data_IF_285773872209
#
_entry.id   IF_285773872209
#
_cell.length_a   1.000
_cell.length_b   1.000
_cell.length_c   1.000
_cell.angle_alpha   90.00
_cell.angle_beta   90.00
_cell.angle_gamma   90.00
#
_symmetry.space_group_name_H-M   'P 1'
#
loop_
_entity.id
_entity.type
_entity.pdbx_description
1 polymer ?
#
# COMPACT_ATOMS: atom_id res chain seq x y z
N UNK A 1 7.38 -15.09 6.56
CA UNK A 1 6.35 -14.30 7.49
C UNK A 1 6.50 -12.61 7.94
N UNK A 2 5.61 -11.84 7.81
CA UNK A 2 5.55 -10.80 8.20
C UNK A 2 6.48 -10.21 9.89
N UNK A 3 7.17 -9.38 10.13
CA UNK A 3 7.31 -8.93 10.82
C UNK A 3 6.13 -8.34 11.96
N UNK A 4 6.45 -7.93 12.91
CA UNK A 4 5.45 -7.40 13.89
C UNK A 4 6.24 -5.63 14.03
N UNK A 5 4.97 -5.16 14.47
CA UNK A 5 5.27 -4.00 15.62
C UNK A 5 3.99 -3.77 16.17
N UNK A 6 4.25 -3.07 17.58
CA UNK A 6 3.45 -2.96 18.47
C UNK A 6 2.71 -1.56 18.56
N UNK A 7 1.14 -1.75 18.42
CA UNK A 7 -0.07 -0.76 17.85
C UNK A 7 0.02 0.19 19.07
N UNK A 8 0.59 -0.30 20.31
CA UNK A 8 0.50 0.37 21.83
C UNK A 8 1.63 1.54 21.54
N UNK A 9 3.01 0.96 21.55
CA UNK A 9 3.65 1.69 21.75
C UNK A 9 4.20 2.46 19.96
N UNK A 10 3.18 2.25 19.04
CA UNK A 10 3.44 3.25 17.64
C UNK A 10 3.41 4.35 17.56
N UNK A 11 4.44 5.10 17.56
CA UNK A 11 3.95 6.41 17.34
C UNK A 11 4.65 7.12 16.22
N UNK A 12 2.88 7.88 15.02
CA UNK A 12 3.07 8.28 13.81
C UNK A 12 3.82 9.33 13.92
N UNK A 13 3.70 10.46 14.59
CA UNK A 13 4.83 11.36 14.93
C UNK A 13 6.25 11.30 15.16
N UNK A 14 6.56 10.90 15.71
CA UNK A 14 7.73 9.64 15.90
C UNK A 14 8.58 9.66 14.69
N UNK A 15 7.60 8.18 13.36
CA UNK A 15 7.92 8.20 12.01
C UNK A 15 8.18 9.40 11.09
N UNK A 16 7.07 9.86 11.63
CA UNK A 16 7.46 11.24 10.76
C UNK A 16 8.32 12.31 10.70
N UNK A 17 8.55 12.37 12.07
CA UNK A 17 10.32 13.08 12.16
C UNK A 17 11.70 12.43 11.98
N UNK A 18 11.16 10.98 11.81
CA UNK A 18 12.48 10.25 10.96
C UNK A 18 12.03 10.42 9.38
N UNK A 19 11.39 10.09 8.57
CA UNK A 19 11.18 10.35 7.17
C UNK A 19 10.37 11.51 6.70
N UNK A 20 11.05 12.59 6.92
CA UNK A 20 10.06 13.38 6.90
C UNK A 20 9.54 13.82 5.21
N UNK A 21 10.63 13.92 4.37
CA UNK A 21 10.33 13.37 3.39
C UNK A 21 10.30 12.09 2.22
N UNK A 22 8.81 11.65 2.30
CA UNK A 22 9.18 10.19 1.10
C UNK A 22 9.37 10.56 -0.10
N UNK A 23 10.11 9.74 -1.06
CA UNK A 23 10.66 9.55 -2.31
C UNK A 23 9.38 9.00 -3.37
N UNK A 24 8.50 9.48 -4.16
CA UNK A 24 7.53 9.15 -4.75
C UNK A 24 7.57 7.67 -5.23
N UNK A 25 8.50 7.31 -5.48
CA UNK A 25 9.33 6.06 -5.78
C UNK A 25 8.77 5.05 -4.50
N UNK A 26 8.99 5.27 -3.84
CA UNK A 26 8.69 4.62 -2.20
C UNK A 26 7.59 4.01 -2.15
N UNK A 27 6.18 5.34 -2.32
CA UNK A 27 5.08 5.37 -1.94
C UNK A 27 4.51 4.37 -2.96
N UNK A 28 5.04 4.67 -4.65
CA UNK A 28 4.83 3.71 -6.06
C UNK A 28 5.28 1.99 -6.01
N UNK A 29 6.51 1.98 -5.07
CA UNK A 29 6.65 0.96 -4.81
C UNK A 29 5.80 -0.37 -4.18
N UNK A 30 5.41 0.37 -2.83
CA UNK A 30 4.26 0.15 -1.83
C UNK A 30 3.01 -0.31 -2.62
N UNK A 31 2.63 0.69 -3.24
CA UNK A 31 1.51 0.55 -3.76
C UNK A 31 1.12 -0.50 -5.08
N UNK A 32 2.38 -0.78 -5.66
CA UNK A 32 2.53 -1.28 -6.24
C UNK A 32 2.30 -3.27 -5.88
N UNK A 33 3.63 -2.87 -4.66
CA UNK A 33 3.23 -4.48 -4.07
C UNK A 33 1.93 -5.30 -3.45
N UNK A 34 1.55 -3.93 -2.75
CA UNK A 34 0.04 -4.43 -2.65
C UNK A 34 -1.07 -4.36 -3.73
N UNK A 35 -1.11 -3.69 -4.44
CA UNK A 35 -2.00 -4.23 -5.72
C UNK A 35 -1.62 -5.51 -6.10
N UNK A 36 -0.75 -6.02 -6.29
CA UNK A 36 -0.40 -6.83 -7.10
C UNK A 36 -0.58 -8.15 -5.99
N UNK A 37 -0.29 -8.02 -4.57
CA UNK A 37 -0.56 -9.03 -3.35
C UNK A 37 -2.19 -9.28 -3.15
N UNK A 38 -3.12 -7.91 -3.88
CA UNK A 38 -4.31 -8.29 -3.82
C UNK A 38 -4.96 -9.25 -5.13
N UNK A 39 -4.25 -8.61 -6.22
CA UNK A 39 -4.65 -9.29 -7.52
C UNK A 39 -4.26 -10.80 -7.57
N UNK A 40 -3.58 -11.02 -6.78
CA UNK A 40 -2.95 -12.81 -6.40
C UNK A 40 -3.80 -13.06 -5.96
N UNK A 41 -4.29 -12.80 -5.33
CA UNK A 41 -5.58 -13.41 -3.85
C UNK A 41 -7.31 -13.02 -4.56
N UNK A 42 -7.01 -12.48 -5.63
CA UNK A 42 -8.41 -12.32 -6.35
C UNK A 42 -9.35 -11.33 -5.64
N UNK A 43 -8.62 -10.54 -4.47
CA UNK A 43 -9.45 -9.21 -3.97
C UNK A 43 -9.68 -8.39 -4.94
N UNK A 44 -10.91 -7.34 -4.78
CA UNK A 44 -10.97 -6.40 -5.48
C UNK A 44 -10.37 -5.42 -4.32
N UNK A 45 -9.78 -4.00 -4.90
CA UNK A 45 -9.57 -3.09 -4.45
C UNK A 45 -9.36 -1.67 -4.79
N UNK A 46 -9.09 -0.71 -4.69
CA UNK A 46 -8.73 0.80 -5.29
C UNK A 46 -8.20 1.41 -4.18
N UNK A 47 -7.07 2.51 -5.17
CA UNK A 47 -6.26 3.39 -4.47
C UNK A 47 -6.99 4.14 -3.89
N UNK A 48 -7.30 5.02 -3.04
CA UNK A 48 -7.56 6.46 -2.89
C UNK A 48 -6.25 6.79 -1.88
N UNK A 49 -6.86 8.24 -1.24
CA UNK A 49 -6.20 9.51 -0.48
C UNK A 49 -5.41 9.93 -1.45
N UNK A 50 -4.01 10.57 -0.34
CA UNK A 50 -3.29 11.95 -0.91
C UNK A 50 -2.44 10.90 -1.90
N UNK A 51 -2.46 9.94 -2.01
CA UNK A 51 -1.31 8.91 -3.83
C UNK A 51 -2.01 9.12 -4.83
N UNK A 52 -3.46 8.51 -4.58
CA UNK A 52 -4.22 8.68 -5.92
C UNK A 52 -4.60 10.38 -6.60
N UNK A 53 -4.64 11.14 -5.65
CA UNK A 53 -4.80 12.48 -5.48
C UNK A 53 -3.50 13.01 -6.55
N UNK A 54 -2.20 12.46 -6.12
CA UNK A 54 -0.96 12.75 -6.49
C UNK A 54 -1.07 11.98 -7.87
N UNK A 55 -1.22 11.21 -8.67
CA UNK A 55 -1.43 10.42 -9.58
C UNK A 55 -2.41 11.29 -10.03
N UNK A 56 -3.31 11.98 -9.89
CA UNK A 56 -4.45 13.09 -10.78
C UNK A 56 -3.45 14.73 -11.00
N UNK A 57 -2.39 14.20 -10.59
CA UNK A 57 -1.38 15.83 -11.00
C UNK A 57 -1.87 17.04 -9.90
N UNK A 58 -2.43 16.27 -8.82
CA UNK A 58 -2.27 17.15 -7.29
C UNK A 58 -0.73 17.56 -7.18
N UNK A 59 -0.31 18.86 -6.16
CA UNK A 59 0.97 18.60 -6.18
C UNK A 59 1.09 18.43 -4.65
N UNK A 60 -0.08 18.06 -3.94
CA UNK A 60 0.45 18.06 -2.21
C UNK A 60 0.70 16.78 -1.76
N UNK A 61 1.90 16.93 -1.27
CA UNK A 61 2.51 15.63 -0.53
C UNK A 61 1.49 15.12 0.35
N UNK A 62 1.96 13.15 0.26
CA UNK A 62 1.44 12.06 1.30
C UNK A 62 2.44 11.20 1.58
N UNK A 63 2.28 10.70 2.53
CA UNK A 63 3.44 9.97 2.87
C UNK A 63 2.89 8.06 2.92
N UNK A 64 1.78 7.81 3.06
CA UNK A 64 1.36 6.85 2.76
C UNK A 64 0.45 6.61 1.57
N UNK A 65 -0.32 5.22 1.98
CA UNK A 65 -0.64 4.69 0.28
C UNK A 65 -2.49 4.42 1.32
N UNK A 66 -3.38 4.68 0.97
CA UNK A 66 -4.49 4.48 0.99
C UNK A 66 -5.35 3.37 -0.08
N UNK A 67 -5.62 2.16 0.67
CA UNK A 67 -6.03 1.35 -0.20
C UNK A 67 -8.06 0.73 0.31
N UNK A 68 -8.85 0.87 -0.14
CA UNK A 68 -10.02 0.42 -0.12
C UNK A 68 -10.07 -1.12 -0.58
N UNK A 69 -10.51 -2.01 0.16
CA UNK A 69 -10.49 -3.58 -0.52
C UNK A 69 -12.12 -4.19 -0.11
N UNK A 70 -12.16 -5.47 -1.14
CA UNK A 70 -14.04 -6.14 -0.58
C UNK A 70 -13.18 -7.34 -0.60
N UNK A 71 -12.87 -8.01 1.04
CA UNK A 71 -12.78 -9.71 0.66
C UNK A 71 -13.89 -10.03 1.14
N UNK A 72 -14.47 -11.27 0.88
CA UNK A 72 -15.32 -12.33 0.90
C UNK A 72 -15.20 -12.56 2.81
N UNK A 73 -13.66 -12.99 3.10
CA UNK A 73 -13.30 -13.34 4.39
C UNK A 73 -13.36 -11.69 5.09
N UNK A 74 -13.74 -10.61 4.95
CA UNK A 74 -13.34 -9.58 5.40
C UNK A 74 -12.10 -9.41 6.22
N UNK A 75 -11.48 -8.35 7.04
CA UNK A 75 -10.32 -8.28 7.85
C UNK A 75 -9.45 -9.92 7.81
N UNK A 76 -10.38 -10.70 8.37
CA UNK A 76 -10.08 -12.56 8.66
C UNK A 76 -9.00 -12.78 7.06
N UNK A 77 -10.03 -12.81 6.06
CA UNK A 77 -9.12 -12.94 4.83
C UNK A 77 -7.49 -12.19 4.16
N UNK A 78 -7.76 -10.73 4.99
CA UNK A 78 -7.08 -9.62 5.30
C UNK A 78 -5.64 -10.29 5.88
N UNK A 79 -5.86 -10.48 7.19
CA UNK A 79 -5.00 -11.01 8.04
C UNK A 79 -4.13 -12.10 7.34
N UNK A 80 -4.87 -13.30 6.92
CA UNK A 80 -3.87 -14.44 6.60
C UNK A 80 -3.38 -14.08 5.40
N UNK A 81 -3.37 -13.28 3.91
CA UNK A 81 -2.77 -12.67 3.00
C UNK A 81 -1.21 -11.88 3.49
N UNK A 82 -1.92 -10.69 4.67
CA UNK A 82 -0.57 -10.06 5.13
C UNK A 82 0.45 -10.84 5.96
N UNK A 83 -0.10 -11.50 6.91
CA UNK A 83 0.88 -12.59 7.43
C UNK A 83 1.78 -13.62 6.87
N UNK A 84 1.69 -13.84 5.84
CA UNK A 84 2.52 -14.64 4.96
C UNK A 84 3.53 -13.86 4.25
N UNK A 85 3.30 -12.72 4.08
CA UNK A 85 4.41 -11.85 3.39
C UNK A 85 5.64 -11.20 3.94
N UNK A 86 6.96 -11.79 3.59
CA UNK A 86 8.09 -11.11 4.56
C UNK A 86 8.37 -10.01 3.99
N UNK A 87 7.30 -9.04 3.49
CA UNK A 87 8.11 -7.92 3.19
C UNK A 87 7.50 -6.40 3.64
N UNK A 88 6.22 -7.03 4.56
CA UNK A 88 5.53 -6.39 5.15
C UNK A 88 5.59 -6.87 7.09
N UNK A 89 5.49 -5.61 7.25
CA UNK A 89 5.41 -5.01 8.65
C UNK A 89 3.87 -5.13 9.33
N UNK A 90 3.30 -5.85 10.05
CA UNK A 90 1.89 -5.86 10.67
C UNK A 90 1.92 -5.63 11.96
N UNK A 91 0.68 -5.49 12.29
CA UNK A 91 -0.03 -4.97 13.61
C UNK A 91 0.39 -6.51 14.74
N UNK A 92 1.24 -6.17 15.68
CA UNK A 92 1.35 -7.84 16.25
C UNK A 92 -0.28 -7.90 16.88
N UNK A 93 -0.70 -7.09 16.98
CA UNK A 93 -2.77 -7.46 17.56
C UNK A 93 -3.56 -7.49 16.28
N UNK A 94 -4.40 -8.13 16.37
CA UNK A 94 -5.79 -8.34 15.78
C UNK A 94 -7.08 -7.67 16.02
N UNK A 95 -6.50 -6.19 15.58
CA UNK A 95 -7.73 -5.83 16.38
C UNK A 95 -9.07 -5.90 15.22
N UNK A 96 -10.15 -5.88 15.70
CA UNK A 96 -11.47 -5.63 14.79
C UNK A 96 -11.74 -4.43 14.42
N UNK A 97 -11.17 -4.09 13.52
CA UNK A 97 -10.56 -2.80 13.11
C UNK A 97 -11.06 -2.70 11.51
N UNK A 98 -12.23 -1.98 10.82
CA UNK A 98 -12.32 -1.86 9.94
C UNK A 98 -10.78 -1.18 8.93
N UNK A 99 -10.08 -0.78 9.56
CA UNK A 99 -8.76 -0.73 9.12
C UNK A 99 -7.78 -1.30 9.28
N UNK A 100 -6.67 -1.86 8.56
CA UNK A 100 -5.40 -2.31 8.90
C UNK A 100 -4.18 -1.36 8.46
N UNK A 101 -3.78 -0.94 9.37
CA UNK A 101 -2.33 -0.33 9.17
C UNK A 101 -1.53 -1.12 8.84
N UNK A 102 -0.69 -1.32 7.74
CA UNK A 102 1.09 -2.37 7.34
C UNK A 102 1.45 -1.06 6.82
N UNK A 103 3.22 -1.84 6.95
CA UNK A 103 4.01 -1.11 6.76
C UNK A 103 4.83 -1.91 5.67
N UNK A 104 5.29 -1.78 4.26
CA UNK A 104 5.66 -2.43 3.44
C UNK A 104 6.83 -2.00 3.24
N UNK A 105 7.98 -2.73 3.23
CA UNK A 105 9.86 -2.28 3.24
C UNK A 105 10.07 -2.03 1.88
N UNK A 106 10.41 -0.97 1.44
CA UNK A 106 10.79 -0.79 0.16
C UNK A 106 12.71 -0.32 0.08
N UNK A 107 13.22 0.03 -0.54
CA UNK A 107 14.42 0.22 -0.60
C UNK A 107 15.42 -1.20 -1.81
N UNK A 108 17.11 -0.91 -1.18
CA UNK A 108 17.51 -1.66 -2.05
C UNK A 108 17.26 -3.33 -1.23
N UNK A 109 17.37 -4.67 -2.14
CA UNK A 109 17.22 -5.91 -1.58
C UNK A 109 15.59 -6.46 -1.85
N UNK A 110 14.50 -4.84 -1.60
CA UNK A 110 13.16 -5.56 -2.36
C UNK A 110 12.95 -4.78 -3.57
N UNK A 111 13.37 -3.98 -3.84
CA UNK A 111 12.87 -2.95 -5.24
C UNK A 111 14.56 -2.04 -5.44
N UNK A 112 13.75 -1.18 -6.31
CA UNK A 112 15.00 -0.29 -7.41
C UNK A 112 15.08 1.14 -6.77
N UNK A 113 14.33 1.26 -5.23
CA UNK A 113 14.52 2.77 -4.96
C UNK A 113 15.26 2.45 -3.78
N UNK A 114 16.75 3.77 -3.61
CA UNK A 114 17.52 4.49 -3.46
C UNK A 114 17.77 4.48 -1.83
N UNK A 115 16.29 4.49 -1.45
CA UNK A 115 16.40 4.36 0.14
C UNK A 115 15.46 3.36 1.20
N UNK A 116 16.02 2.79 1.66
CA UNK A 116 15.45 1.66 2.27
C UNK A 116 14.55 2.64 3.46
N UNK A 117 13.19 2.30 3.33
CA UNK A 117 12.00 2.89 4.36
C UNK A 117 10.80 2.24 3.92
N UNK A 118 10.22 1.85 5.42
CA UNK A 118 8.97 0.95 5.79
C UNK A 118 7.73 2.25 5.17
N UNK A 119 6.99 1.86 4.06
CA UNK A 119 5.83 2.86 3.75
C UNK A 119 4.73 2.03 4.38
N UNK A 120 3.84 3.31 4.94
CA UNK A 120 2.96 2.59 5.71
C UNK A 120 1.45 3.00 4.43
N UNK A 121 0.83 2.24 4.72
CA UNK A 121 -0.36 1.32 3.83
C UNK A 121 -1.24 1.31 4.72
N UNK A 122 -2.71 2.20 4.38
CA UNK A 122 -3.81 1.82 5.29
C UNK A 122 -4.80 1.21 4.33
N UNK A 123 -5.16 -0.03 4.72
CA UNK A 123 -6.21 -1.23 4.07
C UNK A 123 -7.42 -0.94 4.96
N UNK A 124 -8.18 -0.68 3.94
CA UNK A 124 -9.95 -0.15 4.54
C UNK A 124 -10.84 -0.80 3.64
N UNK A 125 -10.92 -2.03 4.44
CA UNK A 125 -12.72 -2.81 4.44
C UNK A 125 -13.57 -2.11 3.75
N UNK A 126 -14.08 -2.12 2.42
CA UNK A 126 -15.17 -1.28 2.14
C UNK A 126 -16.38 -1.97 3.00
N UNK A 127 -17.51 -1.24 3.61
CA UNK A 127 -18.49 -1.59 4.25
C UNK A 127 -19.74 -2.18 2.85
N UNK A 128 -19.50 -1.68 1.79
CA UNK A 128 -20.52 -2.05 0.66
C UNK A 128 -20.45 -3.02 -0.24
N UNK A 129 -21.46 -3.93 -0.57
CA UNK A 129 -20.89 -4.94 -1.69
C UNK A 129 -21.17 -3.59 -3.13
N UNK A 130 -21.32 -2.80 -3.18
CA UNK A 130 -20.75 -2.14 -4.38
C UNK A 130 -19.27 -2.34 -5.13
N UNK A 131 -19.36 -3.40 -6.11
CA UNK A 131 -18.52 -3.68 -6.67
C UNK A 131 -17.32 -2.88 -6.56
N UNK A 132 -16.28 -3.00 -6.35
CA UNK A 132 -14.85 -2.35 -6.61
C UNK A 132 -14.49 -2.70 -7.97
N UNK A 133 -15.43 -2.39 -9.10
CA UNK A 133 -15.18 -3.50 -10.30
C UNK A 133 -14.56 -1.91 -11.09
N UNK A 134 -12.99 -2.17 -11.24
CA UNK A 134 -12.01 -1.13 -11.74
C UNK A 134 -12.75 0.48 -11.52
N UNK A 135 -12.58 1.12 -10.22
CA UNK A 135 -12.52 2.60 -9.82
C UNK A 135 -11.47 2.85 -9.97
N UNK A 136 -10.91 3.36 -11.53
CA UNK A 136 -10.40 4.42 -11.84
C UNK A 136 -8.83 4.74 -11.24
N UNK A 137 -7.90 4.03 -11.49
CA UNK A 137 -6.85 4.61 -11.82
C UNK A 137 -5.98 3.85 -12.75
N UNK A 138 -5.66 2.07 -12.39
CA UNK A 138 -4.98 1.37 -12.74
C UNK A 138 -4.75 1.18 -14.47
N UNK A 139 -5.42 1.47 -15.65
CA UNK A 139 -4.69 1.55 -17.19
C UNK A 139 -4.51 2.47 -17.42
N UNK A 140 -4.63 3.84 -16.91
CA UNK A 140 -3.74 5.15 -16.50
C UNK A 140 -2.86 4.89 -16.35
N UNK A 141 -2.14 4.51 -14.84
CA UNK A 141 -0.82 3.80 -14.41
C UNK A 141 0.01 3.22 -15.16
N UNK A 142 -0.79 2.22 -16.11
CA UNK A 142 0.26 0.61 -16.74
C UNK A 142 0.56 1.46 -18.11
N UNK A 143 -0.52 2.46 -18.73
CA UNK A 143 -0.51 3.12 -19.79
C UNK A 143 0.94 3.82 -20.26
N UNK A 144 1.20 4.71 -18.36
CA UNK A 144 2.13 5.98 -18.73
C UNK A 144 3.28 5.35 -18.62
N UNK A 145 3.69 4.16 -17.35
CA UNK A 145 4.67 3.95 -17.64
C UNK A 145 5.35 2.95 -18.97
N UNK A 146 4.22 2.30 -19.80
CA UNK A 146 4.13 1.69 -20.93
C UNK A 146 5.17 2.31 -22.03
N UNK A 147 4.73 4.00 -21.61
CA UNK A 147 5.82 4.78 -22.84
C UNK A 147 6.22 5.28 -21.44
N UNK A 148 7.40 4.69 -20.71
CA UNK A 148 8.96 4.69 -19.66
C UNK A 148 9.52 4.08 -19.93
N UNK A 149 9.54 2.54 -20.95
CA UNK A 149 10.26 1.96 -21.04
C UNK A 149 11.34 2.49 -22.05
N UNK A 150 12.69 3.19 -21.78
CA UNK A 150 13.20 3.23 -22.78
C UNK A 150 14.05 2.09 -23.78
N UNK A 151 13.28 1.71 -25.00
CA UNK A 151 13.44 0.72 -25.94
C UNK A 151 15.07 0.53 -25.37
N UNK A 152 15.54 -0.76 -25.61
CA UNK A 152 16.86 -1.20 -25.48
C UNK A 152 16.87 -1.08 -27.27
N UNK A 153 17.83 -0.52 -27.53
CA UNK A 153 18.38 -0.41 -29.13
C UNK A 153 19.46 -0.92 -28.94
#
# INVERSE_FOLDING_TARGET
MASTYDLVNYDSDEEREKYPDIPPSNLASAAFFMAGLLDRAGIPYGLMGGLAVAYMGSTRATRDVDMAFQAPGKMREMWRLVEAEPRLIIPNTRLLSNIMKVFVRTGPGYDNCQQAIPIEVDLIESGTSVTIQHMLILPVIHLIFSMRRPDKL
#
